data_IF_220786394723
#
_entry.id   IF_220786394723
#
_cell.length_a   1.000
_cell.length_b   1.000
_cell.length_c   1.000
_cell.angle_alpha   90.00
_cell.angle_beta   90.00
_cell.angle_gamma   90.00
#
_symmetry.space_group_name_H-M   'P 1'
#
loop_
_entity.id
_entity.type
_entity.pdbx_description
1 polymer ?
#
# COMPACT_ATOMS: atom_id res chain seq x y z
N UNK A 1 42.60 -50.89 -63.22
CA UNK A 1 41.99 -52.21 -62.08
C UNK A 1 42.44 -51.33 -60.72
N UNK A 2 43.61 -51.43 -60.50
CA UNK A 2 44.08 -50.55 -59.17
C UNK A 2 43.33 -48.96 -58.61
N UNK A 3 43.46 -48.45 -59.60
CA UNK A 3 43.45 -47.02 -59.69
C UNK A 3 41.95 -46.30 -59.37
N UNK A 4 40.83 -47.45 -59.54
CA UNK A 4 39.11 -47.15 -59.55
C UNK A 4 39.24 -48.07 -57.53
N UNK A 5 40.36 -48.29 -57.40
CA UNK A 5 40.21 -48.63 -55.71
C UNK A 5 40.46 -48.11 -54.94
N UNK A 6 41.34 -47.17 -55.41
CA UNK A 6 42.23 -46.15 -54.83
C UNK A 6 41.81 -44.93 -54.51
N UNK A 7 40.31 -44.38 -55.35
CA UNK A 7 39.58 -43.38 -55.95
C UNK A 7 38.02 -43.70 -55.11
N UNK A 8 37.91 -44.80 -55.01
CA UNK A 8 36.61 -45.06 -53.91
C UNK A 8 37.12 -45.07 -52.48
N UNK A 9 38.57 -45.56 -52.35
CA UNK A 9 38.72 -45.58 -51.14
C UNK A 9 39.18 -43.98 -50.19
N UNK A 10 39.50 -43.31 -51.26
CA UNK A 10 39.85 -41.93 -51.00
C UNK A 10 38.18 -40.54 -51.00
N UNK A 11 37.21 -41.62 -51.79
CA UNK A 11 36.28 -40.87 -51.44
C UNK A 11 35.14 -41.16 -50.49
N UNK A 12 35.87 -41.97 -50.18
CA UNK A 12 34.85 -42.61 -48.65
C UNK A 12 35.49 -42.21 -47.69
N UNK A 13 36.92 -41.98 -47.22
CA UNK A 13 37.47 -41.19 -45.95
C UNK A 13 37.16 -39.58 -46.65
N UNK A 14 37.04 -39.31 -47.57
CA UNK A 14 36.62 -37.69 -47.63
C UNK A 14 35.24 -37.48 -47.29
N UNK A 15 34.54 -38.72 -47.28
CA UNK A 15 32.77 -38.43 -47.02
C UNK A 15 32.63 -38.74 -45.23
N UNK A 16 33.94 -39.20 -44.59
CA UNK A 16 33.72 -39.87 -43.07
C UNK A 16 34.15 -38.16 -42.19
N UNK A 17 35.18 -37.30 -43.18
CA UNK A 17 35.31 -36.16 -42.57
C UNK A 17 34.56 -34.98 -42.60
N UNK A 18 33.05 -35.29 -43.19
CA UNK A 18 32.29 -34.08 -43.51
C UNK A 18 30.84 -34.09 -42.35
N UNK A 19 31.49 -35.73 -41.38
CA UNK A 19 30.14 -35.48 -40.83
C UNK A 19 30.84 -35.01 -38.76
N UNK A 20 31.88 -35.04 -39.00
CA UNK A 20 32.37 -34.57 -37.62
C UNK A 20 32.07 -33.43 -37.49
N UNK A 21 30.68 -32.80 -36.98
CA UNK A 21 30.27 -31.60 -36.45
C UNK A 21 30.53 -31.69 -34.83
N UNK A 22 31.32 -30.59 -34.34
CA UNK A 22 31.12 -30.44 -33.08
C UNK A 22 29.50 -29.69 -32.68
N UNK A 23 29.24 -30.81 -31.90
CA UNK A 23 28.00 -29.99 -31.14
C UNK A 23 28.73 -28.94 -30.63
N UNK A 24 28.54 -28.04 -30.64
CA UNK A 24 28.76 -27.36 -29.05
C UNK A 24 28.15 -27.46 -28.23
N UNK A 25 28.24 -27.67 -26.88
CA UNK A 25 27.71 -27.79 -26.19
C UNK A 25 27.38 -27.00 -24.82
N UNK A 26 26.07 -26.25 -25.96
CA UNK A 26 25.38 -24.98 -25.35
C UNK A 26 25.21 -25.55 -24.00
N UNK A 27 25.07 -24.74 -22.58
CA UNK A 27 24.78 -25.11 -21.52
C UNK A 27 23.18 -24.89 -21.54
N UNK A 28 22.58 -25.50 -20.67
CA UNK A 28 21.21 -25.56 -20.90
C UNK A 28 20.99 -23.49 -20.45
N UNK A 29 19.62 -23.05 -20.95
CA UNK A 29 19.90 -22.01 -20.21
C UNK A 29 19.25 -22.39 -18.99
N UNK A 30 20.19 -20.91 -18.29
CA UNK A 30 20.01 -21.07 -16.58
C UNK A 30 18.14 -21.48 -16.43
N UNK A 31 17.98 -22.24 -15.82
CA UNK A 31 17.06 -22.43 -15.41
C UNK A 31 16.20 -21.13 -14.78
N UNK A 32 15.43 -20.45 -15.30
CA UNK A 32 14.89 -19.51 -15.01
C UNK A 32 13.70 -20.02 -13.84
N UNK A 33 13.92 -19.93 -12.33
CA UNK A 33 13.50 -19.81 -11.21
C UNK A 33 12.67 -18.70 -11.76
N UNK A 34 11.21 -19.19 -11.60
CA UNK A 34 9.72 -18.24 -12.04
C UNK A 34 10.17 -17.43 -10.76
N UNK A 35 10.11 -16.35 -10.43
CA UNK A 35 9.83 -15.57 -9.61
C UNK A 35 8.81 -15.56 -8.86
N UNK A 36 8.65 -16.05 -7.56
CA UNK A 36 7.26 -16.49 -6.84
C UNK A 36 6.03 -14.77 -7.50
N UNK A 37 5.18 -14.62 -8.05
CA UNK A 37 4.17 -13.75 -8.47
C UNK A 37 3.89 -13.54 -7.05
N UNK A 38 4.29 -12.22 -6.61
CA UNK A 38 3.24 -12.16 -5.53
C UNK A 38 1.81 -10.90 -5.73
N UNK A 39 1.00 -11.61 -5.71
CA UNK A 39 -0.27 -11.18 -5.95
C UNK A 39 -0.96 -10.51 -5.23
N UNK A 40 -1.55 -9.25 -4.84
CA UNK A 40 -2.60 -8.73 -4.73
C UNK A 40 -4.00 -8.99 -4.98
N UNK A 41 -4.51 -9.80 -4.43
CA UNK A 41 -6.38 -9.95 -5.34
C UNK A 41 -7.12 -8.81 -4.89
N UNK A 42 -6.74 -8.04 -4.00
CA UNK A 42 -7.83 -6.83 -3.80
C UNK A 42 -7.54 -5.75 -5.17
N UNK A 43 -6.84 -5.98 -5.94
CA UNK A 43 -6.29 -5.46 -7.25
C UNK A 43 -8.15 -5.36 -8.15
N UNK A 44 -8.10 -6.49 -7.82
CA UNK A 44 -9.62 -7.00 -8.51
C UNK A 44 -10.78 -6.39 -8.54
N UNK A 45 -11.25 -5.87 -7.11
CA UNK A 45 -11.85 -5.24 -6.61
C UNK A 45 -11.69 -3.56 -6.94
N UNK A 46 -10.52 -3.23 -7.04
CA UNK A 46 -10.01 -1.86 -7.22
C UNK A 46 -10.71 -1.64 -8.87
N UNK A 47 -9.94 -2.39 -9.60
CA UNK A 47 -10.12 -2.32 -10.47
C UNK A 47 -11.21 -2.23 -11.82
N UNK A 48 -12.43 -2.87 -10.63
CA UNK A 48 -13.52 -3.20 -11.23
C UNK A 48 -14.57 -2.07 -10.46
N UNK A 49 -14.37 -1.83 -9.67
CA UNK A 49 -15.22 -0.80 -8.14
C UNK A 49 -16.49 -1.55 -7.93
N UNK A 50 -16.28 -3.27 -7.68
CA UNK A 50 -17.45 -3.74 -7.69
C UNK A 50 -16.84 -4.42 -6.29
N UNK A 51 -16.63 -3.81 -5.15
CA UNK A 51 -16.70 -4.21 -4.01
C UNK A 51 -17.82 -5.08 -3.04
N UNK A 52 -18.89 -5.21 -4.35
CA UNK A 52 -19.81 -5.86 -3.26
C UNK A 52 -19.68 -7.55 -3.66
N UNK A 53 -19.67 -7.49 -4.81
CA UNK A 53 -19.02 -8.71 -5.53
C UNK A 53 -18.35 -9.61 -4.75
N UNK A 54 -17.24 -8.51 -4.75
CA UNK A 54 -15.85 -9.63 -4.26
C UNK A 54 -16.15 -9.72 -2.64
N UNK A 55 -16.73 -8.66 -2.05
CA UNK A 55 -16.99 -9.07 -0.63
C UNK A 55 -17.75 -10.63 -0.40
N UNK A 56 -18.48 -10.82 -1.25
CA UNK A 56 -19.51 -12.02 -1.09
C UNK A 56 -19.19 -13.07 -1.45
N UNK A 57 -18.10 -13.28 -2.87
CA UNK A 57 -17.01 -13.91 -2.94
C UNK A 57 -15.89 -14.64 -1.84
N UNK A 58 -15.36 -13.66 -1.12
CA UNK A 58 -15.04 -14.14 -0.09
C UNK A 58 -15.47 -14.18 1.15
N UNK A 59 -16.40 -13.85 1.57
CA UNK A 59 -17.03 -14.28 2.55
C UNK A 59 -17.52 -15.57 2.25
N UNK A 60 -18.10 -16.01 1.10
CA UNK A 60 -18.70 -17.51 0.82
C UNK A 60 -17.49 -18.52 0.88
N UNK A 61 -15.72 -17.79 0.52
CA UNK A 61 -15.09 -18.67 0.62
C UNK A 61 -14.80 -19.09 2.12
N UNK A 62 -15.06 -18.19 3.13
CA UNK A 62 -14.58 -18.13 4.55
C UNK A 62 -15.79 -19.16 5.33
N UNK A 63 -17.13 -19.42 4.34
CA UNK A 63 -17.91 -20.35 4.74
C UNK A 63 -17.58 -21.36 5.40
N UNK A 64 -16.46 -22.29 4.36
CA UNK A 64 -16.05 -23.33 3.94
C UNK A 64 -14.45 -24.08 4.35
N UNK A 65 -14.39 -22.81 4.11
CA UNK A 65 -12.65 -22.56 4.76
C UNK A 65 -11.83 -23.74 4.70
N UNK A 66 -12.09 -24.18 3.53
CA UNK A 66 -11.08 -25.78 3.01
C UNK A 66 -10.32 -24.84 2.17
N UNK A 67 -9.88 -23.82 1.87
CA UNK A 67 -8.96 -23.46 0.79
C UNK A 67 -8.80 -22.00 0.79
N UNK A 68 -7.31 -21.59 0.66
CA UNK A 68 -7.34 -19.94 0.14
C UNK A 68 -7.96 -18.89 1.43
N UNK A 69 -8.38 -19.64 2.84
CA UNK A 69 -8.92 -19.04 3.77
C UNK A 69 -8.01 -17.57 4.17
N UNK A 70 -6.99 -17.47 3.91
CA UNK A 70 -5.88 -16.53 4.57
C UNK A 70 -6.34 -15.28 3.15
N UNK A 71 -6.29 -15.36 1.85
CA UNK A 71 -6.73 -14.76 1.08
C UNK A 71 -8.11 -13.51 1.46
N UNK A 72 -8.87 -14.52 1.49
CA UNK A 72 -10.31 -14.55 1.74
C UNK A 72 -10.17 -13.59 2.83
N UNK A 73 -10.23 -13.67 4.23
CA UNK A 73 -9.83 -13.01 5.09
C UNK A 73 -9.57 -11.53 4.71
N UNK A 74 -7.84 -11.65 4.33
CA UNK A 74 -7.35 -10.62 3.88
C UNK A 74 -8.15 -9.49 2.94
N UNK A 75 -9.12 -10.41 2.25
CA UNK A 75 -9.72 -9.37 1.13
C UNK A 75 -10.55 -8.85 1.76
N UNK A 76 -11.51 -9.56 2.61
CA UNK A 76 -12.61 -9.26 3.51
C UNK A 76 -12.23 -8.04 4.27
N UNK A 77 -10.97 -8.17 5.05
CA UNK A 77 -9.75 -6.95 5.58
C UNK A 77 -9.62 -5.45 4.55
N UNK A 78 -9.42 -6.08 3.42
CA UNK A 78 -9.30 -4.71 2.57
C UNK A 78 -10.56 -4.06 2.33
N UNK A 79 -11.59 -4.99 1.75
CA UNK A 79 -12.69 -3.95 1.61
C UNK A 79 -13.21 -3.09 3.00
N UNK A 80 -13.11 -3.55 3.84
CA UNK A 80 -13.39 -2.90 5.24
C UNK A 80 -12.51 -1.82 5.65
N UNK A 81 -11.11 -2.10 5.44
CA UNK A 81 -10.05 -0.95 5.62
C UNK A 81 -9.49 0.06 4.54
N UNK A 82 -10.43 0.12 3.58
CA UNK A 82 -10.28 0.68 1.96
C UNK A 82 -11.21 2.14 2.03
N UNK A 83 -10.83 3.24 2.36
CA UNK A 83 -11.75 4.64 2.86
C UNK A 83 -12.35 4.45 1.10
N UNK A 84 -12.51 4.05 -0.36
CA UNK A 84 -13.37 4.18 -1.17
C UNK A 84 -14.10 2.93 -1.33
N UNK A 85 -13.74 2.45 -0.37
CA UNK A 85 -14.88 0.89 -0.25
C UNK A 85 -16.72 1.51 0.51
N UNK A 86 -17.67 1.39 -0.41
CA UNK A 86 -18.91 1.45 0.44
C UNK A 86 -18.97 0.81 1.58
N UNK A 87 -17.69 -0.15 1.69
CA UNK A 87 -18.45 -0.83 2.84
C UNK A 87 -17.28 -0.49 4.28
N UNK A 88 -16.30 0.46 3.58
CA UNK A 88 -15.27 0.86 4.55
C UNK A 88 -15.79 1.08 6.70
N UNK A 89 -15.17 0.22 7.20
CA UNK A 89 -15.19 0.40 8.38
C UNK A 89 -14.16 0.30 8.81
N UNK A 90 -13.27 1.32 9.20
CA UNK A 90 -11.94 1.14 9.66
C UNK A 90 -11.54 0.16 10.86
N UNK A 91 -12.60 0.18 11.73
CA UNK A 91 -12.39 -0.81 13.17
C UNK A 91 -12.79 -2.10 12.46
N UNK A 92 -13.36 -2.83 11.71
CA UNK A 92 -13.84 -3.91 10.94
C UNK A 92 -12.81 -4.09 10.13
N UNK A 93 -11.95 -3.68 9.86
CA UNK A 93 -11.04 -3.46 8.49
C UNK A 93 -9.85 -3.97 9.63
N UNK A 94 -9.27 -3.41 10.57
CA UNK A 94 -8.43 -3.67 11.77
C UNK A 94 -8.38 -4.83 12.55
N UNK A 95 -9.53 -4.96 12.87
CA UNK A 95 -10.13 -6.34 13.22
C UNK A 95 -9.87 -7.62 12.92
N UNK A 96 -10.04 -7.20 11.06
CA UNK A 96 -10.02 -8.62 10.08
C UNK A 96 -8.34 -8.56 9.85
N UNK A 97 -7.53 -7.50 9.80
CA UNK A 97 -5.98 -7.36 9.75
C UNK A 97 -5.36 -8.10 10.66
N UNK A 98 -5.97 -7.78 12.02
CA UNK A 98 -5.43 -8.56 13.03
C UNK A 98 -5.77 -10.02 13.07
N UNK A 99 -6.70 -10.36 12.58
CA UNK A 99 -7.28 -11.82 12.42
C UNK A 99 -6.49 -12.38 11.62
N UNK A 100 -6.40 -11.76 10.22
CA UNK A 100 -4.79 -12.76 9.55
C UNK A 100 -4.12 -12.94 9.85
N UNK A 101 -3.14 -11.87 10.83
CA UNK A 101 -1.94 -12.11 11.43
C UNK A 101 -1.85 -13.18 12.93
N UNK A 102 -3.20 -13.39 13.15
CA UNK A 102 -3.37 -14.03 14.48
C UNK A 102 -3.06 -15.83 13.62
N UNK A 103 -4.40 -15.57 13.16
CA UNK A 103 -4.81 -17.69 12.31
C UNK A 103 -4.05 -17.40 11.21
N UNK A 104 -2.96 -16.53 10.41
CA UNK A 104 -2.10 -17.45 9.51
C UNK A 104 -0.79 -16.68 9.24
N UNK A 105 -0.49 -16.65 10.40
CA UNK A 105 1.12 -16.06 10.57
C UNK A 105 2.35 -16.36 9.34
N UNK A 106 2.23 -17.19 9.21
CA UNK A 106 3.02 -17.54 8.14
C UNK A 106 2.53 -17.27 6.57
N UNK A 107 1.60 -17.17 6.53
CA UNK A 107 0.78 -16.77 5.15
C UNK A 107 1.74 -15.13 4.63
N UNK A 108 1.96 -14.97 3.26
CA UNK A 108 2.46 -13.64 3.20
C UNK A 108 0.89 -12.64 2.95
N UNK A 109 0.12 -12.82 3.08
CA UNK A 109 -0.88 -11.38 3.66
C UNK A 109 -1.09 -11.47 5.18
N UNK A 110 -0.39 -11.98 6.04
CA UNK A 110 0.10 -11.10 7.64
C UNK A 110 1.24 -10.68 7.42
N UNK A 111 2.00 -10.81 6.42
CA UNK A 111 2.94 -9.43 6.16
C UNK A 111 2.35 -7.88 5.53
N UNK A 112 1.22 -7.85 4.71
CA UNK A 112 0.64 -7.44 3.94
C UNK A 112 -0.11 -6.43 4.87
N UNK A 113 -1.15 -7.33 6.00
CA UNK A 113 -1.83 -7.03 7.03
C UNK A 113 -1.14 -6.52 7.76
N UNK A 114 0.47 -6.46 8.27
CA UNK A 114 0.81 -6.16 9.15
C UNK A 114 1.49 -4.21 8.75
N UNK A 115 1.44 -4.55 7.57
CA UNK A 115 2.01 -3.26 6.55
C UNK A 115 0.68 -2.31 6.76
N UNK A 116 -0.62 -2.59 6.34
CA UNK A 116 -1.49 -1.90 6.38
C UNK A 116 -2.03 -1.63 7.76
N UNK A 117 -2.00 -2.13 8.78
CA UNK A 117 -2.43 -2.24 9.84
C UNK A 117 -1.52 -0.71 10.65
N UNK A 118 -0.23 -1.16 10.03
CA UNK A 118 0.52 -0.07 10.59
C UNK A 118 0.23 1.21 10.01
N UNK A 119 -0.04 1.12 8.69
CA UNK A 119 -0.12 2.87 7.71
C UNK A 119 -1.89 3.17 7.74
N UNK A 120 -2.98 2.57 9.25
CA UNK A 120 -4.17 2.93 8.84
C UNK A 120 -4.33 3.42 10.25
N UNK A 121 -2.96 2.99 11.22
CA UNK A 121 -2.93 3.52 12.80
C UNK A 121 -2.56 4.79 12.84
N UNK A 122 -0.99 4.73 12.10
CA UNK A 122 -0.26 6.39 11.93
C UNK A 122 -1.72 7.32 11.11
N UNK A 123 -1.66 7.07 10.79
CA UNK A 123 -2.99 7.61 10.05
C UNK A 123 -4.51 8.28 10.87
N UNK A 124 -4.32 7.38 11.77
CA UNK A 124 -5.20 7.73 12.70
C UNK A 124 -4.75 8.83 14.01
N UNK A 125 -3.29 8.42 13.83
CA UNK A 125 -2.79 9.27 15.11
C UNK A 125 -2.12 10.30 14.74
N UNK A 126 -2.19 10.85 13.25
CA UNK A 126 -1.79 11.96 12.42
C UNK A 126 -2.89 12.69 12.78
N UNK A 127 -4.29 11.93 12.40
CA UNK A 127 -5.61 12.94 12.31
C UNK A 127 -6.17 13.71 13.69
N UNK A 128 -5.81 12.69 14.87
CA UNK A 128 -6.05 13.08 16.42
C UNK A 128 -4.89 14.39 16.47
N UNK A 129 -3.90 13.67 16.15
CA UNK A 129 -2.75 15.43 16.51
C UNK A 129 -3.44 16.30 15.84
N UNK A 130 -3.63 16.37 14.45
CA UNK A 130 -4.41 17.27 13.33
C UNK A 130 -5.37 18.09 14.37
N UNK A 131 -6.71 17.33 14.62
CA UNK A 131 -7.56 17.81 15.33
C UNK A 131 -7.10 18.78 16.46
N UNK A 132 -6.40 18.20 17.23
CA UNK A 132 -5.45 18.69 18.51
C UNK A 132 -5.05 20.03 18.50
N UNK A 133 -4.32 19.86 17.44
CA UNK A 133 -3.68 21.13 16.47
C UNK A 133 -4.94 22.50 16.46
N UNK A 134 -5.63 22.08 15.43
CA UNK A 134 -6.81 22.89 15.13
C UNK A 134 -7.28 23.70 16.12
N UNK A 135 -7.79 22.57 17.19
CA UNK A 135 -8.30 22.99 18.45
C UNK A 135 -7.67 24.24 19.38
N UNK A 136 -6.01 23.96 19.26
CA UNK A 136 -5.24 24.97 20.33
C UNK A 136 -4.97 25.74 19.51
N UNK A 137 -5.05 25.87 17.84
CA UNK A 137 -5.13 27.46 16.94
C UNK A 137 -6.12 28.23 16.98
N UNK A 138 -7.52 27.65 17.06
CA UNK A 138 -8.79 28.20 17.76
C UNK A 138 -8.95 28.98 18.92
N UNK A 139 -8.34 28.37 19.76
CA UNK A 139 -8.19 28.97 21.15
C UNK A 139 -7.55 29.86 21.14
N UNK A 140 -6.44 30.16 20.32
CA UNK A 140 -4.96 30.95 20.81
C UNK A 140 -5.49 32.01 20.03
N UNK A 141 -5.96 31.81 18.54
CA UNK A 141 -7.02 33.22 17.93
C UNK A 141 -7.82 33.86 18.38
N UNK A 142 -9.09 33.19 19.30
CA UNK A 142 -9.40 34.06 20.35
C UNK A 142 -9.27 34.47 21.19
N UNK A 143 -7.91 34.08 22.06
CA UNK A 143 -7.48 34.83 22.62
C UNK A 143 -6.62 36.19 22.46
N UNK A 144 -5.85 36.28 21.15
CA UNK A 144 -5.48 37.08 20.49
C UNK A 144 -6.73 37.96 20.40
N UNK A 145 -7.75 38.12 19.45
CA UNK A 145 -8.89 38.55 19.41
C UNK A 145 -9.38 39.73 20.92
N UNK A 146 -9.38 38.84 21.94
CA UNK A 146 -9.52 39.32 22.95
C UNK A 146 -8.99 40.19 23.65
N UNK A 147 -7.32 39.82 23.67
CA UNK A 147 -6.16 41.13 23.90
C UNK A 147 -6.18 42.14 23.11
N UNK A 148 -6.27 42.08 21.79
CA UNK A 148 -6.60 43.08 20.73
C UNK A 148 -7.89 43.91 21.43
N UNK A 149 -8.84 43.37 21.71
CA UNK A 149 -10.01 44.13 22.26
C UNK A 149 -9.88 44.88 23.54
N UNK A 150 -8.82 44.35 24.44
CA UNK A 150 -8.40 44.93 25.37
C UNK A 150 -7.36 46.31 25.24
N UNK A 151 -6.67 45.88 24.55
CA UNK A 151 -5.48 46.78 24.14
C UNK A 151 -6.13 48.23 23.03
N UNK A 152 -6.88 48.12 22.19
CA UNK A 152 -7.71 49.14 21.98
C UNK A 152 -8.29 50.00 23.40
N UNK A 153 -9.54 49.65 23.73
CA UNK A 153 -9.84 49.66 25.03
C UNK A 153 -9.32 50.61 25.91
N UNK A 154 -8.21 50.02 25.81
CA UNK A 154 -7.00 50.54 27.17
C UNK A 154 -6.83 52.07 26.64
N UNK A 155 -6.44 52.02 25.19
CA UNK A 155 -5.84 52.84 24.16
C UNK A 155 -6.97 54.05 24.11
N UNK A 156 -8.28 54.04 24.35
CA UNK A 156 -9.83 54.70 24.19
C UNK A 156 -9.38 55.68 25.30
N UNK A 157 -9.39 54.93 26.52
CA UNK A 157 -9.31 55.22 27.93
C UNK A 157 -8.20 56.19 28.21
N UNK A 158 -6.81 56.13 27.80
CA UNK A 158 -5.71 57.29 27.47
C UNK A 158 -5.80 58.09 26.74
N UNK A 159 -6.79 58.19 26.17
CA UNK A 159 -6.91 59.17 25.17
C UNK A 159 -8.16 60.22 25.93
N UNK A 160 -8.93 59.20 26.23
CA UNK A 160 -10.00 60.04 26.93
C UNK A 160 -9.26 60.58 28.27
N UNK A 161 -8.66 59.99 29.15
CA UNK A 161 -8.00 60.80 30.20
C UNK A 161 -7.04 62.23 29.85
N UNK A 162 -6.15 62.13 28.60
CA UNK A 162 -5.48 63.04 28.07
C UNK A 162 -6.83 64.33 27.76
N UNK A 163 -7.70 63.80 26.87
CA UNK A 163 -8.81 65.29 27.28
C UNK A 163 -9.07 65.74 28.21
N UNK A 164 -9.75 65.34 29.43
CA UNK A 164 -9.79 65.58 30.51
C UNK A 164 -9.17 66.21 30.97
N UNK A 165 -7.47 66.13 31.37
CA UNK A 165 -6.46 66.60 31.59
C UNK A 165 -6.59 68.33 30.79
N UNK A 166 -6.77 68.15 29.60
CA UNK A 166 -6.52 69.51 29.23
C UNK A 166 -7.95 70.40 29.04
N UNK A 167 -8.98 69.58 29.23
CA UNK A 167 -10.12 70.68 29.70
C UNK A 167 -10.26 71.32 31.32
N UNK A 168 -9.42 70.25 31.99
CA UNK A 168 -9.55 70.98 33.45
C UNK A 168 -8.41 72.07 33.38
N UNK A 169 -7.24 72.34 32.72
CA UNK A 169 -6.12 73.08 32.91
C UNK A 169 -6.44 74.47 31.60
N UNK A 170 -7.94 75.07 31.48
CA UNK A 170 -7.85 75.94 30.69
C UNK A 170 -8.98 76.55 31.59
#
# INVERSE_FOLDING_TARGET
>A
MKDSFLFKILSLILLLFFFGGCAAHTPPPPRVELQPVYVFPPQKAMASNDYAAFLEENRKILEDCSKDCDIALFNVAFVYAFPQSPFYNQSEGLKRLKEVMEKYPESPFAFQARVMTALIENKIVAEKKRSQLKGKLKSKDTKIQKLQKQIERSRAIDLEMDRKERELLQ
#
